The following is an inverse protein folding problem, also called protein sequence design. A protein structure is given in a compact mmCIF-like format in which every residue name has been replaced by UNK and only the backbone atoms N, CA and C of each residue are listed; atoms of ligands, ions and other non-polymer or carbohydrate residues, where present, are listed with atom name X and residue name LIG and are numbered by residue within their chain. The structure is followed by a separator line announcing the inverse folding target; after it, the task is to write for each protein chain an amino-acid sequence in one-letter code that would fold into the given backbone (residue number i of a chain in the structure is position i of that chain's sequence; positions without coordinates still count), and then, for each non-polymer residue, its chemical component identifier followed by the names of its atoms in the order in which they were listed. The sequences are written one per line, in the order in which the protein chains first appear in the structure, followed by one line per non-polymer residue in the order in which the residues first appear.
data_IF_752191501644
#
_entry.id   IF_752191501644
#
_cell.length_a   1.000
_cell.length_b   1.000
_cell.length_c   1.000
_cell.angle_alpha   90.00
_cell.angle_beta   90.00
_cell.angle_gamma   90.00
#
_symmetry.space_group_name_H-M   'P 1'
#
loop_
_entity.id
_entity.type
_entity.pdbx_description
1 polymer ?
#
# COMPACT_ATOMS: atom_id res chain seq x y z
N UNK A 1 -3.41 18.28 3.71
CA UNK A 1 -3.80 19.72 3.44
C UNK A 1 -5.36 19.49 3.68
N UNK A 2 -6.03 18.84 3.01
CA UNK A 2 -7.80 18.93 3.48
C UNK A 2 -8.44 18.84 4.44
N UNK A 3 -7.58 17.57 5.40
CA UNK A 3 -8.28 17.25 6.99
C UNK A 3 -7.78 18.76 7.76
N UNK A 4 -6.43 18.96 7.58
CA UNK A 4 -6.23 20.33 8.48
C UNK A 4 -7.35 21.04 7.71
N UNK A 5 -7.72 21.88 6.97
CA UNK A 5 -8.39 23.01 6.73
C UNK A 5 -9.68 22.56 6.99
N UNK A 6 -10.58 21.34 6.94
CA UNK A 6 -11.73 21.00 7.74
C UNK A 6 -11.73 21.00 9.26
N UNK A 7 -10.81 20.65 10.09
CA UNK A 7 -10.68 20.05 10.68
C UNK A 7 -10.79 21.51 12.02
N UNK A 8 -9.83 23.23 11.03
CA UNK A 8 -9.75 24.06 11.22
C UNK A 8 -11.17 25.01 11.25
N UNK A 9 -12.24 24.43 10.74
CA UNK A 9 -13.93 24.69 10.41
C UNK A 9 -14.35 24.49 11.38
N UNK A 10 -13.76 23.35 12.38
CA UNK A 10 -14.91 22.70 13.05
C UNK A 10 -15.00 23.53 14.26
N UNK A 11 -16.39 23.52 14.98
CA UNK A 11 -16.95 24.21 16.14
C UNK A 11 -15.88 23.50 17.11
N UNK A 12 -15.50 24.40 17.90
CA UNK A 12 -14.53 23.69 19.25
C UNK A 12 -13.16 23.11 19.15
N UNK A 13 -12.64 23.95 17.88
CA UNK A 13 -11.25 22.93 17.75
C UNK A 13 -10.61 24.64 18.13
N UNK A 14 -9.46 24.01 18.66
CA UNK A 14 -8.37 25.18 18.25
C UNK A 14 -8.17 26.69 17.37
N UNK A 15 -8.50 28.09 17.84
CA UNK A 15 -9.00 29.21 17.23
C UNK A 15 -9.87 29.14 16.66
N UNK A 16 -11.03 28.48 17.27
CA UNK A 16 -12.87 28.99 17.11
C UNK A 16 -13.00 29.55 17.54
N UNK A 17 -14.07 30.50 17.30
CA UNK A 17 -14.84 30.81 18.68
C UNK A 17 -15.67 30.24 19.43
N UNK A 18 -15.97 28.66 19.46
CA UNK A 18 -16.35 27.75 20.27
C UNK A 18 -15.65 27.12 21.12
N UNK A 19 -13.91 27.03 20.89
CA UNK A 19 -13.07 26.69 21.61
C UNK A 19 -12.92 27.03 23.02
N UNK A 20 -12.77 26.16 24.15
CA UNK A 20 -12.72 26.43 25.47
C UNK A 20 -11.58 26.50 25.83
N UNK A 21 -11.23 27.47 26.54
CA UNK A 21 -10.18 27.40 27.14
C UNK A 21 -8.52 28.16 26.17
N UNK A 22 -9.03 28.20 25.14
CA UNK A 22 -7.75 28.49 23.95
C UNK A 22 -7.46 29.83 24.50
N UNK A 23 -6.52 30.00 24.72
CA UNK A 23 -5.80 31.69 24.40
C UNK A 23 -5.95 32.34 23.29
N UNK A 24 -5.53 33.38 22.63
CA UNK A 24 -5.68 34.02 21.00
C UNK A 24 -4.54 33.54 20.36
N UNK A 25 -3.65 32.31 20.98
CA UNK A 25 -2.83 31.79 20.10
C UNK A 25 -2.97 30.04 20.00
N UNK A 26 -3.51 29.54 20.08
CA UNK A 26 -3.81 28.23 19.84
C UNK A 26 -4.10 28.14 18.48
N UNK A 27 -3.62 27.26 18.13
CA UNK A 27 -4.03 26.96 16.63
C UNK A 27 -3.83 25.84 16.05
N UNK A 28 -4.40 25.21 14.95
CA UNK A 28 -4.12 23.59 14.65
C UNK A 28 -2.90 23.55 14.16
N UNK A 29 -1.77 22.71 14.25
CA UNK A 29 -1.20 22.51 13.79
C UNK A 29 -0.86 21.61 12.10
N UNK A 30 -0.23 22.30 11.76
CA UNK A 30 -0.35 21.65 10.03
C UNK A 30 0.85 21.51 9.79
N UNK A 31 1.39 20.67 9.64
CA UNK A 31 2.70 19.38 9.52
C UNK A 31 2.85 19.49 7.84
N UNK A 32 3.99 19.90 7.13
CA UNK A 32 4.10 19.52 5.47
C UNK A 32 5.75 18.88 6.35
N UNK A 33 6.07 17.95 5.26
CA UNK A 33 7.38 17.44 5.54
C UNK A 33 8.07 17.43 3.98
N UNK A 34 9.20 18.48 4.16
CA UNK A 34 9.89 18.38 2.93
C UNK A 34 11.35 17.49 2.87
N UNK A 35 11.50 16.97 1.85
CA UNK A 35 12.65 15.77 1.70
C UNK A 35 13.90 16.75 0.96
N UNK A 36 14.65 17.29 1.87
CA UNK A 36 16.18 17.72 1.03
C UNK A 36 16.69 16.81 0.13
N UNK A 37 16.90 15.65 0.48
CA UNK A 37 18.04 14.90 0.16
C UNK A 37 17.85 14.65 -1.04
N UNK A 38 16.47 14.48 -2.03
CA UNK A 38 15.91 14.63 -3.12
C UNK A 38 15.42 15.56 -4.19
N UNK A 39 16.11 16.85 -3.21
CA UNK A 39 15.25 18.33 -3.95
C UNK A 39 14.23 18.00 -3.66
N UNK A 40 14.04 19.49 -3.41
CA UNK A 40 12.84 20.20 -2.66
C UNK A 40 11.80 20.27 -3.56
N UNK A 41 10.75 19.87 -2.99
CA UNK A 41 9.09 19.81 -3.53
C UNK A 41 8.64 21.15 -3.52
N UNK A 42 9.56 21.91 -4.30
CA UNK A 42 8.53 23.46 -4.69
C UNK A 42 7.21 23.07 -4.66
N UNK A 43 6.55 22.78 -5.62
CA UNK A 43 5.28 22.61 -6.03
C UNK A 43 4.33 22.13 -4.56
N UNK A 44 4.91 21.33 -3.70
CA UNK A 44 3.98 20.71 -2.67
C UNK A 44 3.93 21.85 -1.77
N UNK A 45 5.13 22.61 -1.28
CA UNK A 45 5.75 23.43 -0.65
C UNK A 45 4.73 24.82 -1.12
N UNK A 46 4.36 24.68 -2.28
CA UNK A 46 3.30 26.21 -2.59
C UNK A 46 2.15 25.72 -2.34
N UNK A 47 2.04 24.36 -2.79
CA UNK A 47 0.19 24.03 -2.18
C UNK A 47 -0.03 24.38 -0.79
N UNK A 48 1.31 23.58 0.13
CA UNK A 48 1.19 23.98 1.40
C UNK A 48 1.17 25.73 2.06
N UNK A 49 1.75 26.13 1.49
CA UNK A 49 1.42 27.71 1.24
C UNK A 49 0.12 28.14 2.08
N UNK A 50 -0.98 27.89 1.17
CA UNK A 50 -2.51 28.19 1.47
C UNK A 50 -2.73 27.60 2.84
N UNK A 51 -1.99 26.57 3.49
CA UNK A 51 -2.37 26.14 5.08
C UNK A 51 -1.93 27.30 5.66
N UNK A 52 -0.78 27.92 5.19
CA UNK A 52 0.00 28.94 6.08
C UNK A 52 -1.17 30.38 6.21
N UNK A 53 -1.68 30.47 5.17
CA UNK A 53 -2.50 32.19 4.72
C UNK A 53 -4.16 31.69 5.53
N UNK A 54 -4.26 30.18 6.26
CA UNK A 54 -5.61 30.20 7.26
C UNK A 54 -5.02 30.60 8.44
N UNK A 55 -5.32 31.47 8.78
CA UNK A 55 -4.92 32.20 10.61
C UNK A 55 -5.94 30.98 11.89
N UNK A 56 -6.44 30.06 11.44
CA UNK A 56 -6.50 28.98 12.66
C UNK A 56 -5.27 28.10 12.24
N UNK A 57 -4.51 27.95 11.21
CA UNK A 57 -3.37 26.94 11.14
C UNK A 57 -2.05 27.85 11.52
N UNK A 58 -1.60 26.61 12.35
CA UNK A 58 0.22 27.43 12.48
C UNK A 58 0.65 25.80 11.19
N UNK A 59 1.28 26.40 10.13
CA UNK A 59 1.99 26.01 9.39
C UNK A 59 3.18 25.55 9.69
N UNK A 60 3.73 24.45 9.86
CA UNK A 60 5.36 24.30 10.00
C UNK A 60 5.71 23.21 8.81
N UNK A 61 7.00 23.72 8.31
CA UNK A 61 7.80 22.94 7.01
C UNK A 61 8.86 22.02 8.07
N UNK A 62 8.80 20.58 8.41
CA UNK A 62 9.83 19.73 8.72
C UNK A 62 10.69 18.94 7.93
N UNK A 63 11.58 19.58 7.73
CA UNK A 63 12.72 19.04 6.98
C UNK A 63 13.41 18.02 7.31
N UNK A 64 13.41 17.39 6.34
CA UNK A 64 14.65 16.08 6.43
C UNK A 64 15.55 16.03 5.77
N UNK A 65 16.99 15.43 6.25
CA UNK A 65 18.36 14.71 5.11
C UNK A 65 18.38 13.57 4.88
N UNK A 66 19.42 12.63 4.77
CA UNK A 66 19.66 11.58 4.68
C UNK A 66 19.31 10.31 5.46
N UNK A 67 19.09 10.96 6.93
CA UNK A 67 18.62 10.20 8.54
C UNK A 67 17.21 9.71 7.77
N UNK A 68 16.00 10.54 7.44
CA UNK A 68 14.72 10.18 6.77
C UNK A 68 14.53 9.36 5.88
N UNK A 69 15.50 9.37 4.87
CA UNK A 69 15.38 8.86 3.56
C UNK A 69 14.32 7.33 4.66
N UNK A 70 14.09 6.50 2.98
CA UNK A 70 13.69 4.79 3.14
C UNK A 70 15.13 4.45 3.51
N UNK A 71 15.00 3.12 4.41
CA UNK A 71 15.87 2.63 4.54
C UNK A 71 17.18 3.10 5.32
N UNK A 72 16.96 3.92 5.99
CA UNK A 72 17.99 5.43 6.66
C UNK A 72 18.52 4.05 8.34
N UNK A 73 17.15 3.88 8.42
CA UNK A 73 17.10 2.78 9.72
C UNK A 73 16.68 1.65 9.98
N UNK A 74 16.75 0.28 9.74
CA UNK A 74 16.43 -0.73 9.87
C UNK A 74 16.66 -1.57 11.15
N UNK A 75 16.52 -0.70 12.38
CA UNK A 75 16.15 -1.42 13.47
C UNK A 75 14.96 -0.39 14.01
N UNK A 76 14.30 -1.31 14.74
CA UNK A 76 12.71 -0.51 15.81
C UNK A 76 12.40 -2.07 16.24
N UNK A 77 11.10 -1.90 16.85
CA UNK A 77 10.36 -2.68 17.24
C UNK A 77 9.59 -3.47 16.54
N UNK A 78 9.63 -5.19 17.07
CA UNK A 78 8.77 -6.21 16.09
C UNK A 78 7.42 -5.80 16.09
N UNK A 79 6.55 -5.62 14.89
CA UNK A 79 5.40 -5.35 14.86
C UNK A 79 4.48 -6.54 15.02
N UNK A 80 3.22 -6.54 14.64
CA UNK A 80 2.52 -7.35 14.56
C UNK A 80 2.40 -8.46 12.87
N UNK A 81 2.43 -7.41 12.26
CA UNK A 81 2.97 -7.77 10.67
C UNK A 81 4.33 -6.97 10.15
N UNK A 82 4.69 -8.03 8.92
CA UNK A 82 5.46 -6.93 8.19
C UNK A 82 4.69 -6.03 7.60
N UNK A 83 5.46 -4.88 7.15
CA UNK A 83 4.80 -3.90 5.96
C UNK A 83 5.80 -3.02 5.61
N UNK A 84 5.67 -2.41 4.54
CA UNK A 84 6.70 -1.40 3.89
C UNK A 84 7.36 -0.20 4.72
N UNK A 85 5.92 -0.06 5.78
CA UNK A 85 6.78 1.31 7.12
C UNK A 85 7.54 0.94 7.87
N UNK A 86 8.49 -0.26 7.76
CA UNK A 86 9.52 -0.35 8.46
C UNK A 86 10.57 -0.26 8.26
N UNK A 87 10.82 0.09 6.62
CA UNK A 87 11.76 0.53 5.95
C UNK A 87 11.59 2.45 6.10
N UNK A 88 10.29 2.65 6.03
CA UNK A 88 10.21 4.30 5.79
C UNK A 88 9.99 4.57 7.11
N UNK A 89 9.93 4.24 8.62
CA UNK A 89 9.66 4.70 10.24
C UNK A 89 10.18 5.94 10.66
N UNK A 90 11.51 6.10 10.41
CA UNK A 90 12.23 7.41 10.16
C UNK A 90 11.94 8.10 9.83
N UNK A 91 11.83 8.67 8.63
CA UNK A 91 10.79 9.34 8.02
C UNK A 91 9.49 10.08 8.74
N UNK A 92 8.59 9.27 9.20
CA UNK A 92 7.44 8.99 9.92
C UNK A 92 7.69 9.72 11.21
N UNK A 93 8.49 8.84 12.00
CA UNK A 93 8.73 10.00 13.57
C UNK A 93 9.22 11.14 13.33
N UNK A 94 9.82 11.66 12.20
CA UNK A 94 10.56 12.92 11.83
C UNK A 94 9.18 14.19 11.99
N UNK A 95 8.06 13.61 11.10
CA UNK A 95 7.15 14.02 10.80
C UNK A 95 6.23 14.11 12.14
N UNK A 96 6.00 13.30 12.84
CA UNK A 96 5.20 12.99 14.03
C UNK A 96 5.65 13.98 15.35
N UNK A 97 7.42 14.13 15.38
CA UNK A 97 8.21 14.64 16.40
C UNK A 97 7.59 15.78 16.52
N UNK A 98 7.38 16.66 15.37
CA UNK A 98 6.76 17.74 15.28
C UNK A 98 5.34 18.21 16.01
N UNK A 99 4.59 17.05 15.95
CA UNK A 99 3.17 17.34 16.39
C UNK A 99 2.87 17.22 17.63
N UNK A 100 1.84 17.13 18.24
CA UNK A 100 1.18 16.62 19.71
C UNK A 100 1.03 15.12 19.70
N UNK A 101 0.11 15.36 20.81
CA UNK A 101 -0.39 13.76 21.52
C UNK A 101 -1.47 13.21 20.34
N UNK A 102 -2.33 13.80 19.16
CA UNK A 102 -3.33 13.59 18.50
C UNK A 102 -2.80 14.24 16.93
N UNK A 103 -2.82 13.06 15.58
CA UNK A 103 -2.51 13.60 14.82
C UNK A 103 -3.45 13.10 13.66
N UNK A 104 -3.73 13.98 12.86
CA UNK A 104 -5.13 13.34 11.92
C UNK A 104 -3.93 13.42 10.24
N UNK A 105 -3.99 12.14 10.01
CA UNK A 105 -3.50 11.58 8.87
C UNK A 105 -4.27 11.20 7.61
N UNK A 106 -4.41 11.99 6.16
CA UNK A 106 -4.74 11.52 4.87
C UNK A 106 -4.79 9.80 4.68
N UNK A 107 -4.30 9.37 5.45
CA UNK A 107 -4.36 7.78 5.16
C UNK A 107 -5.01 7.18 4.70
N UNK A 108 -5.23 6.51 3.85
CA UNK A 108 -6.85 5.70 3.22
C UNK A 108 -7.46 6.72 2.19
N UNK A 109 -6.85 7.83 1.99
CA UNK A 109 -7.55 8.40 1.24
C UNK A 109 -8.38 8.35 -0.31
N UNK A 110 -7.17 7.88 -0.93
CA UNK A 110 -6.93 7.03 -1.94
C UNK A 110 -8.05 5.86 -2.33
N UNK A 111 -8.02 4.54 -1.22
CA UNK A 111 -8.63 3.74 -1.28
C UNK A 111 -9.71 3.96 -1.36
N UNK A 112 -10.33 5.03 -0.59
CA UNK A 112 -12.04 5.73 -0.54
C UNK A 112 -12.49 6.11 -1.50
N UNK A 113 -11.76 7.00 -2.01
CA UNK A 113 -12.21 8.41 -2.67
C UNK A 113 -12.02 7.97 -4.82
N UNK A 114 -10.71 7.18 -4.83
CA UNK A 114 -10.35 6.58 -6.01
C UNK A 114 -11.49 5.12 -6.19
N UNK A 115 -12.02 5.21 -7.56
CA UNK A 115 -12.42 4.16 -8.02
C UNK A 115 -11.19 2.48 -8.00
N UNK A 116 -11.35 2.30 -7.78
CA UNK A 116 -10.65 0.76 -8.43
C UNK A 116 -10.50 0.79 -9.43
N UNK A 117 -9.63 0.46 -10.61
CA UNK A 117 -9.68 0.06 -12.01
C UNK A 117 -10.59 -0.71 -12.71
N UNK A 118 -10.63 -2.32 -11.43
CA UNK A 118 -11.73 -3.41 -11.77
C UNK A 118 -12.96 -2.91 -11.46
N UNK A 119 -13.66 -1.71 -10.70
CA UNK A 119 -15.04 -0.99 -11.19
C UNK A 119 -15.11 -1.28 -12.49
N UNK A 120 -14.77 -0.78 -13.53
CA UNK A 120 -14.63 -1.05 -14.70
C UNK A 120 -15.78 -2.34 -15.17
N UNK A 121 -15.57 -3.14 -14.72
CA UNK A 121 -15.90 -4.39 -15.08
C UNK A 121 -17.53 -4.24 -13.84
N UNK A 122 -17.40 -4.24 -13.13
CA UNK A 122 -18.42 -4.09 -12.31
C UNK A 122 -19.82 -2.94 -13.09
N UNK A 123 -19.31 -1.98 -13.88
CA UNK A 123 -20.29 -1.08 -14.45
C UNK A 123 -20.33 -1.86 -15.49
N UNK A 124 -20.16 -2.61 -16.56
CA UNK A 124 -20.12 -3.56 -17.35
C UNK A 124 -21.18 -4.70 -16.80
N UNK A 125 -21.23 -5.58 -15.45
CA UNK A 125 -21.88 -5.98 -14.79
C UNK A 125 -23.61 -5.38 -14.80
N UNK A 126 -23.34 -4.51 -14.55
CA UNK A 126 -24.65 -3.63 -13.94
C UNK A 126 -25.07 -3.13 -14.84
N UNK A 127 -24.54 -3.11 -16.13
CA UNK A 127 -25.35 -2.43 -17.47
C UNK A 127 -25.33 -1.03 -17.61
N UNK A 128 -24.01 -0.15 -16.75
CA UNK A 128 -24.02 0.93 -16.48
C UNK A 128 -22.83 1.44 -17.47
N UNK A 129 -23.15 1.01 -19.09
CA UNK A 129 -22.13 1.41 -19.93
C UNK A 129 -21.54 2.91 -19.72
N UNK A 130 -22.41 3.67 -20.04
CA UNK A 130 -22.20 5.46 -20.48
C UNK A 130 -21.32 5.59 -19.06
N UNK A 131 -21.20 5.22 -18.42
CA UNK A 131 -19.82 5.68 -17.07
C UNK A 131 -18.61 5.25 -17.36
N UNK A 132 -18.32 4.11 -18.47
CA UNK A 132 -17.02 3.79 -19.27
C UNK A 132 -16.62 4.77 -19.94
N UNK A 133 -17.48 6.10 -20.71
CA UNK A 133 -16.58 6.19 -21.81
C UNK A 133 -15.33 7.32 -21.16
N UNK A 134 -16.36 7.94 -20.46
CA UNK A 134 -14.91 9.34 -19.49
C UNK A 134 -13.38 8.71 -19.07
N UNK A 135 -13.83 7.68 -18.24
CA UNK A 135 -12.91 6.84 -17.74
C UNK A 135 -11.65 6.53 -18.94
N UNK A 136 -12.08 5.49 -19.96
CA UNK A 136 -11.34 5.18 -21.28
C UNK A 136 -10.90 6.36 -21.94
N UNK A 137 -11.76 7.17 -22.34
CA UNK A 137 -10.64 8.41 -23.03
C UNK A 137 -9.75 9.14 -22.33
N UNK A 138 -9.59 8.75 -20.82
CA UNK A 138 -8.64 9.71 -20.22
C UNK A 138 -7.47 9.12 -20.06
N UNK A 139 -8.15 7.63 -20.37
CA UNK A 139 -6.32 6.70 -20.14
C UNK A 139 -6.14 6.60 -22.04
N UNK A 140 -6.97 7.02 -22.84
CA UNK A 140 -6.26 7.29 -24.54
C UNK A 140 -5.74 8.24 -24.33
N UNK A 141 -6.40 9.55 -23.97
CA UNK A 141 -5.65 10.67 -24.13
C UNK A 141 -4.33 10.52 -23.51
N UNK A 142 -4.10 9.70 -21.59
CA UNK A 142 -2.71 9.49 -21.80
C UNK A 142 -1.45 9.26 -22.43
N UNK A 143 -2.34 7.61 -23.14
CA UNK A 143 -1.19 6.97 -23.67
C UNK A 143 -0.83 7.37 -25.54
N UNK A 144 -1.87 8.13 -25.60
CA UNK A 144 -2.20 8.89 -27.26
C UNK A 144 -2.42 7.58 -28.24
N UNK A 145 -2.29 6.36 -27.91
CA UNK A 145 -3.13 5.22 -28.77
C UNK A 145 -4.84 4.77 -28.82
N UNK A 146 -4.80 4.84 -30.07
CA UNK A 146 -6.25 4.83 -30.90
C UNK A 146 -6.63 3.15 -30.08
N UNK A 147 -6.27 2.20 -29.87
CA UNK A 147 -6.26 1.10 -29.75
C UNK A 147 -6.79 0.94 -27.86
N UNK A 148 -6.65 1.79 -26.93
CA UNK A 148 -6.17 1.75 -25.65
C UNK A 148 -8.11 1.52 -25.33
N UNK A 149 -8.84 2.23 -26.03
CA UNK A 149 -10.43 2.19 -25.31
C UNK A 149 -10.66 0.52 -25.94
N UNK A 150 -10.52 0.04 -26.96
CA UNK A 150 -10.98 -1.12 -27.01
C UNK A 150 -10.29 -2.24 -26.39
N UNK A 151 -8.95 -2.01 -26.10
CA UNK A 151 -8.14 -2.95 -25.09
C UNK A 151 -8.54 -2.87 -23.40
N UNK A 152 -8.77 -1.61 -22.88
CA UNK A 152 -9.79 -1.75 -21.68
C UNK A 152 -11.05 -2.14 -21.73
N UNK A 153 -11.66 -2.06 -22.72
CA UNK A 153 -13.32 -2.33 -22.59
C UNK A 153 -13.04 -3.88 -22.78
N UNK A 154 -12.28 -4.88 -23.93
CA UNK A 154 -11.78 -5.85 -23.71
C UNK A 154 -12.02 -6.25 -22.93
N UNK A 155 -10.65 -5.96 -21.72
CA UNK A 155 -10.15 -6.53 -20.57
C UNK A 155 -11.18 -6.65 -19.27
N UNK A 156 -11.98 -5.09 -19.28
CA UNK A 156 -13.18 -5.06 -18.43
C UNK A 156 -14.37 -6.12 -18.06
N UNK A 157 -14.51 -6.45 -19.80
CA UNK A 157 -15.70 -7.38 -20.27
C UNK A 157 -15.41 -8.63 -19.92
N UNK A 158 -14.37 -9.23 -20.12
CA UNK A 158 -13.09 -10.27 -19.77
C UNK A 158 -13.50 -10.50 -18.36
N UNK A 159 -12.71 -9.66 -17.11
CA UNK A 159 -13.04 -9.61 -16.02
C UNK A 159 -14.45 -9.95 -15.51
N UNK A 160 -15.60 -9.05 -16.13
CA UNK A 160 -17.09 -9.27 -15.73
C UNK A 160 -17.52 -10.20 -15.81
N UNK A 161 -16.95 -11.02 -16.95
CA UNK A 161 -16.99 -13.02 -16.89
C UNK A 161 -16.57 -13.77 -16.25
N UNK A 162 -15.88 -13.34 -15.81
CA UNK A 162 -14.66 -14.27 -15.12
C UNK A 162 -14.92 -14.60 -13.90
N UNK A 163 -15.50 -15.95 -13.56
CA UNK A 163 -16.01 -16.10 -12.08
C UNK A 163 -14.28 -15.99 -10.50
N UNK A 164 -15.00 -15.40 -9.92
CA UNK A 164 -13.36 -15.61 -8.99
C UNK A 164 -12.61 -16.49 -8.47
N UNK A 165 -13.20 -17.67 -8.97
CA UNK A 165 -12.15 -18.93 -8.66
C UNK A 165 -11.58 -19.10 -10.02
N UNK A 166 -11.41 -19.09 -11.09
CA UNK A 166 -10.97 -18.86 -12.47
C UNK A 166 -9.93 -17.62 -12.28
N UNK A 167 -10.28 -16.72 -11.90
CA UNK A 167 -9.56 -15.56 -11.49
C UNK A 167 -8.40 -16.27 -10.54
N UNK A 168 -8.49 -17.05 -9.76
CA UNK A 168 -7.53 -17.44 -8.66
C UNK A 168 -6.60 -18.42 -9.41
N UNK A 169 -7.08 -19.26 -10.37
CA UNK A 169 -6.44 -20.53 -11.05
C UNK A 169 -5.86 -19.63 -11.99
N UNK A 170 -6.28 -18.59 -12.47
CA UNK A 170 -5.38 -17.91 -13.77
C UNK A 170 -4.15 -17.16 -13.11
N UNK A 171 -4.03 -16.68 -11.64
CA UNK A 171 -3.13 -15.98 -10.42
C UNK A 171 -2.29 -17.20 -10.63
N UNK A 172 -2.95 -18.47 -9.89
CA UNK A 172 -1.77 -19.76 -9.65
C UNK A 172 -1.03 -19.95 -11.26
N UNK A 173 -2.20 -20.24 -11.97
CA UNK A 173 -0.77 -20.42 -13.45
C UNK A 173 0.13 -19.24 -13.70
N UNK A 174 -0.39 -18.17 -13.19
CA UNK A 174 0.95 -16.90 -13.96
C UNK A 174 2.06 -17.19 -12.95
N UNK A 175 2.27 -17.12 -11.65
CA UNK A 175 2.89 -17.46 -10.32
C UNK A 175 3.49 -18.38 -10.90
N UNK A 176 3.14 -20.09 -11.29
CA UNK A 176 3.84 -21.53 -11.71
C UNK A 176 4.48 -20.96 -13.13
N UNK A 177 4.29 -20.33 -13.86
CA UNK A 177 5.25 -19.50 -15.08
C UNK A 177 5.74 -18.81 -14.72
N UNK A 178 6.00 -17.97 -13.22
CA UNK A 178 7.06 -16.85 -13.61
C UNK A 178 6.34 -15.33 -14.38
N UNK A 179 5.21 -15.44 -14.71
CA UNK A 179 4.85 -14.18 -15.66
C UNK A 179 4.33 -13.25 -14.84
N UNK A 180 5.37 -12.54 -14.70
CA UNK A 180 5.33 -11.25 -14.27
C UNK A 180 5.23 -10.11 -14.84
N UNK A 181 4.13 -9.29 -15.40
CA UNK A 181 3.87 -8.58 -16.39
C UNK A 181 4.28 -6.95 -16.01
N UNK A 182 5.46 -6.48 -15.98
CA UNK A 182 5.42 -4.60 -16.04
C UNK A 182 4.42 -3.79 -16.72
N UNK A 183 3.42 -3.57 -15.79
CA UNK A 183 2.59 -2.43 -16.69
C UNK A 183 3.28 -1.03 -16.81
N UNK A 184 3.34 -1.02 -18.14
CA UNK A 184 3.82 0.53 -18.55
C UNK A 184 3.25 1.60 -18.81
N UNK A 185 3.45 2.34 -17.92
CA UNK A 185 2.53 3.92 -18.24
C UNK A 185 1.48 3.21 -17.29
N UNK A 186 0.67 4.57 -17.85
CA UNK A 186 -1.13 4.30 -16.84
C UNK A 186 -1.72 2.90 -17.45
N UNK A 187 -1.99 3.04 -18.63
CA UNK A 187 -2.80 2.38 -19.37
C UNK A 187 -1.91 0.68 -19.21
N UNK A 188 -1.13 0.19 -18.96
CA UNK A 188 -0.74 -0.84 -18.83
C UNK A 188 -0.89 -1.07 -17.14
N UNK A 189 -0.71 -0.26 -15.87
CA UNK A 189 -0.87 -0.67 -14.64
C UNK A 189 -2.80 -0.64 -15.24
N UNK A 190 -3.76 0.18 -15.40
CA UNK A 190 -5.39 0.11 -15.26
C UNK A 190 -5.29 -1.46 -16.23
N UNK A 191 -4.81 -1.86 -17.32
CA UNK A 191 -5.08 -3.32 -17.89
C UNK A 191 -4.81 -4.33 -16.74
N UNK A 192 -3.38 -4.11 -16.17
CA UNK A 192 -3.03 -5.25 -15.09
C UNK A 192 -3.86 -5.29 -13.82
N UNK A 193 -4.34 -4.06 -13.49
CA UNK A 193 -5.39 -4.18 -12.40
C UNK A 193 -7.00 -4.74 -13.00
N UNK A 194 -7.16 -4.85 -14.11
CA UNK A 194 -8.32 -5.42 -14.71
C UNK A 194 -8.05 -7.04 -14.25
N UNK A 195 -8.33 -7.75 -13.18
CA UNK A 195 -8.43 -8.78 -12.69
C UNK A 195 -8.58 -8.95 -11.42
N UNK A 196 -8.98 -10.53 -11.07
CA UNK A 196 -9.71 -10.41 -10.06
C UNK A 196 -8.33 -10.47 -8.40
N UNK A 197 -7.16 -11.15 -9.09
CA UNK A 197 -5.73 -11.06 -8.00
C UNK A 197 -4.81 -11.03 -9.36
N UNK A 198 -3.79 -10.59 -8.84
CA UNK A 198 -2.32 -10.66 -9.10
C UNK A 198 -1.40 -10.82 -8.71
N UNK A 199 0.24 -10.90 -8.89
CA UNK A 199 0.92 -11.33 -8.04
C UNK A 199 1.50 -10.02 -7.50
N UNK A 200 2.23 -10.26 -6.28
CA UNK A 200 2.70 -9.08 -5.36
C UNK A 200 3.69 -8.78 -6.34
N UNK A 201 3.99 -6.89 -6.29
CA UNK A 201 5.16 -6.98 -6.55
C UNK A 201 6.91 -7.66 -6.32
N UNK A 202 6.84 -7.95 -5.04
CA UNK A 202 7.68 -8.78 -4.40
C UNK A 202 7.95 -10.41 -4.92
N UNK A 203 7.01 -10.90 -5.57
CA UNK A 203 6.83 -12.53 -6.28
C UNK A 203 8.38 -12.61 -7.38
N UNK A 204 8.62 -11.79 -8.07
CA UNK A 204 9.60 -12.55 -8.89
C UNK A 204 10.71 -12.01 -8.32
N UNK A 205 10.91 -12.32 -7.12
CA UNK A 205 12.47 -12.43 -6.31
C UNK A 205 11.79 -13.55 -6.23
N UNK A 206 11.00 -14.70 -5.60
CA UNK A 206 10.35 -15.58 -4.82
C UNK A 206 11.22 -17.14 -5.65
N UNK A 207 11.85 -17.92 -5.10
CA UNK A 207 12.08 -18.83 -5.79
C UNK A 207 11.24 -19.78 -6.43
N UNK A 208 11.13 -20.84 -7.50
CA UNK A 208 10.45 -21.02 -8.33
C UNK A 208 9.48 -22.32 -7.51
N UNK A 209 10.35 -22.91 -6.32
CA UNK A 209 9.45 -23.81 -5.07
C UNK A 209 8.24 -23.19 -4.67
N UNK A 210 8.87 -22.05 -4.44
CA UNK A 210 8.22 -20.75 -3.27
C UNK A 210 6.50 -20.45 -3.86
N UNK A 211 6.88 -20.16 -5.33
CA UNK A 211 5.66 -19.59 -6.62
C UNK A 211 4.78 -21.06 -6.53
N UNK A 212 5.52 -22.21 -6.37
CA UNK A 212 5.00 -23.32 -6.47
C UNK A 212 3.86 -23.78 -5.16
N UNK A 213 4.30 -23.75 -3.81
CA UNK A 213 3.85 -23.63 -2.70
C UNK A 213 2.45 -22.43 -2.76
N UNK A 214 3.04 -21.45 -3.37
CA UNK A 214 2.12 -20.38 -3.13
C UNK A 214 0.44 -20.43 -4.18
N UNK A 215 0.92 -21.13 -5.57
CA UNK A 215 0.00 -21.48 -5.94
C UNK A 215 -0.65 -23.16 -5.58
N UNK A 216 -0.51 -23.94 -4.93
CA UNK A 216 -1.03 -24.75 -4.37
C UNK A 216 -1.95 -24.28 -3.58
N UNK A 217 -1.74 -23.79 -2.74
CA UNK A 217 -2.41 -22.71 -1.63
C UNK A 217 -3.90 -21.90 -2.45
N UNK A 218 -3.23 -21.32 -3.38
CA UNK A 218 -4.40 -20.64 -4.00
C UNK A 218 -5.40 -21.13 -4.40
N UNK A 219 -4.82 -22.54 -5.30
CA UNK A 219 -5.62 -23.31 -6.02
C UNK A 219 -6.64 -24.04 -4.74
N UNK A 220 -5.47 -24.35 -3.91
CA UNK A 220 -6.59 -25.18 -2.58
C UNK A 220 -7.50 -24.32 -1.79
N UNK A 221 -7.49 -22.81 -1.78
CA UNK A 221 -8.53 -21.56 -1.39
C UNK A 221 -9.78 -21.52 -2.33
N UNK A 222 -9.59 -21.62 -3.96
CA UNK A 222 -10.49 -21.75 -4.25
C UNK A 222 -11.86 -22.47 -4.33
N UNK A 223 -11.51 -23.63 -3.53
CA UNK A 223 -12.49 -24.82 -3.42
C UNK A 223 -12.98 -23.87 -1.71
N UNK A 224 -12.90 -23.32 -1.11
CA UNK A 224 -13.02 -22.63 0.30
C UNK A 224 -13.28 -21.40 0.27
N UNK A 225 -14.04 -20.75 -0.82
CA UNK A 225 -14.06 -19.27 -0.74
C UNK A 225 -15.09 -19.01 -1.38
N UNK A 226 -16.22 -18.66 -0.07
CA UNK A 226 -18.07 -18.46 0.16
C UNK A 226 -17.80 -17.31 -0.69
N UNK A 227 -16.70 -17.18 -1.63
CA UNK A 227 -17.36 -16.09 -3.07
C UNK A 227 -18.23 -16.54 -3.64
N UNK A 228 -19.05 -16.15 -3.46
CA UNK A 228 -20.43 -16.33 -4.35
C UNK A 228 -21.13 -15.56 -6.03
N UNK A 229 -21.65 -16.21 -6.79
CA UNK A 229 -21.86 -15.94 -7.95
C UNK A 229 -22.46 -14.50 -7.95
N UNK A 230 -21.88 -13.51 -9.05
CA UNK A 230 -22.55 -12.07 -8.88
C UNK A 230 -21.75 -11.13 -8.02
N UNK A 231 -20.73 -11.56 -7.50
CA UNK A 231 -20.00 -10.52 -6.60
C UNK A 231 -19.05 -9.70 -7.90
N UNK A 232 -19.05 -8.30 -7.71
CA UNK A 232 -18.27 -7.29 -8.28
C UNK A 232 -17.08 -7.39 -8.25
N UNK A 233 -16.45 -7.84 -8.95
CA UNK A 233 -14.90 -7.92 -8.96
C UNK A 233 -14.31 -6.40 -8.56
N UNK A 234 -14.73 -5.06 -8.83
CA UNK A 234 -14.19 -3.93 -8.34
C UNK A 234 -14.40 -3.61 -7.20
N UNK A 235 -15.61 -3.79 -6.34
CA UNK A 235 -15.85 -3.77 -5.44
C UNK A 235 -15.21 -4.46 -3.93
N UNK A 236 -14.67 -6.11 -4.67
CA UNK A 236 -13.83 -7.10 -3.93
C UNK A 236 -12.53 -6.18 -3.78
N UNK A 237 -12.00 -6.16 -4.91
CA UNK A 237 -10.56 -5.44 -4.87
C UNK A 237 -10.64 -4.41 -4.04
N UNK A 238 -11.65 -3.26 -3.95
CA UNK A 238 -11.41 -2.15 -3.01
C UNK A 238 -11.57 -2.44 -1.82
N UNK A 239 -12.13 -3.41 -1.63
CA UNK A 239 -12.82 -3.54 0.37
C UNK A 239 -11.27 -4.82 0.25
N UNK A 240 -10.49 -5.24 -0.12
CA UNK A 240 -8.98 -5.50 -0.20
C UNK A 240 -7.95 -5.09 0.36
N UNK A 241 -7.89 -3.89 -0.76
CA UNK A 241 -7.14 -2.73 -0.94
C UNK A 241 -6.78 -1.93 0.31
N UNK A 242 -8.28 -1.61 1.13
CA UNK A 242 -8.93 -0.75 2.26
C UNK A 242 -8.17 -1.46 3.59
N UNK A 243 -8.46 -2.90 3.45
CA UNK A 243 -8.17 -3.58 4.80
C UNK A 243 -6.90 -4.26 4.69
N UNK A 244 -5.91 -4.25 3.44
CA UNK A 244 -4.84 -3.78 3.51
C UNK A 244 -3.86 -2.68 4.03
N UNK A 245 -4.55 -1.48 3.38
CA UNK A 245 -4.07 -0.35 4.03
C UNK A 245 -4.46 0.08 5.74
N UNK A 246 -5.46 -0.49 5.83
CA UNK A 246 -5.85 -0.57 7.79
C UNK A 246 -5.00 -1.09 8.73
N UNK A 247 -4.52 -2.50 8.01
CA UNK A 247 -3.23 -3.51 8.65
C UNK A 247 -1.84 -2.28 7.87
N UNK A 248 -1.66 -1.72 7.26
CA UNK A 248 -0.46 -1.08 6.98
C UNK A 248 -0.25 0.03 8.12
N UNK A 249 -1.82 0.40 8.44
CA UNK A 249 -1.58 1.71 9.38
C UNK A 249 -1.01 1.57 10.59
N UNK A 250 -1.82 0.07 11.18
CA UNK A 250 -1.76 -0.37 12.47
C UNK A 250 0.04 -0.30 12.53
N UNK A 251 0.25 -1.48 11.41
CA UNK A 251 2.00 -1.22 11.61
C UNK A 251 2.55 -0.58 12.06
N UNK A 252 2.56 0.48 10.91
CA UNK A 252 3.21 1.99 11.29
C UNK A 252 2.81 2.55 12.69
N UNK A 253 1.72 2.55 12.90
CA UNK A 253 1.88 3.03 14.47
C UNK A 253 2.63 2.25 15.75
N UNK A 254 2.64 0.38 15.40
CA UNK A 254 3.98 0.20 16.15
C UNK A 254 5.31 0.27 15.62
N UNK A 255 5.41 0.64 14.56
CA UNK A 255 6.89 0.88 14.02
C UNK A 255 7.53 2.33 14.35
N UNK A 256 6.28 3.11 14.62
CA UNK A 256 7.03 4.30 14.82
C UNK A 256 7.22 4.88 16.58
N UNK A 257 6.61 3.87 17.24
CA UNK A 257 6.73 3.72 18.98
C UNK A 257 6.53 5.21 19.58
N UNK A 258 6.28 5.91 18.90
CA UNK A 258 5.87 7.75 19.25
C UNK A 258 4.97 7.23 20.75
N UNK A 259 6.08 7.45 21.77
CA UNK A 259 4.96 7.12 22.91
C UNK A 259 4.02 8.28 23.12
N UNK A 260 2.68 8.51 23.71
CA UNK A 260 2.02 9.56 23.84
C UNK A 260 1.32 9.81 22.91
N UNK A 261 1.31 9.28 22.02
CA UNK A 261 0.79 9.82 20.56
C UNK A 261 -0.19 9.07 19.66
N UNK A 262 -1.43 9.67 19.48
CA UNK A 262 -2.37 8.62 18.38
C UNK A 262 -2.26 8.91 17.12
N UNK A 263 -2.59 8.26 15.84
CA UNK A 263 -2.87 8.56 14.62
C UNK A 263 -3.78 8.17 14.47
N UNK A 264 -4.91 9.29 13.97
CA UNK A 264 -6.19 9.55 13.26
C UNK A 264 -6.14 9.56 11.91
N UNK A 265 -6.63 8.16 11.76
CA UNK A 265 -7.10 7.93 9.65
C UNK A 265 -8.49 8.38 9.57
N UNK A 266 -8.87 9.53 9.36
CA UNK A 266 -10.92 9.51 9.24
C UNK A 266 -11.03 8.84 8.05
N UNK A 267 -10.33 8.79 6.92
CA UNK A 267 -10.37 7.67 5.87
C UNK A 267 -10.86 6.42 5.84
N UNK A 268 -10.44 5.92 7.15
CA UNK A 268 -10.56 4.51 7.58
C UNK A 268 -11.49 4.67 8.55
N UNK A 269 -12.48 5.53 8.86
CA UNK A 269 -13.58 5.42 9.67
C UNK A 269 -15.11 4.88 8.61
N UNK A 270 -15.36 3.73 9.37
CA UNK A 270 -16.38 3.30 8.75
C UNK A 270 -17.81 4.10 7.94
N UNK A 271 -18.31 5.07 8.98
CA UNK A 271 -18.85 6.17 8.41
C UNK A 271 -18.53 7.02 7.71
N UNK A 272 -17.11 7.30 7.14
CA UNK A 272 -16.84 8.04 6.46
C UNK A 272 -17.16 7.57 4.63
N UNK A 273 -16.23 6.00 4.97
CA UNK A 273 -16.06 4.64 3.92
C UNK A 273 -17.79 4.27 3.68
N UNK A 274 -18.12 4.10 4.43
CA UNK A 274 -19.84 4.26 4.24
C UNK A 274 -20.55 5.19 3.15
N UNK A 275 -19.80 6.56 3.01
CA UNK A 275 -20.74 8.00 2.80
C UNK A 275 -20.24 7.86 1.41
N UNK A 276 -18.94 7.95 0.96
CA UNK A 276 -17.84 8.39 0.28
C UNK A 276 -18.37 6.76 -0.85
N UNK A 277 -18.45 5.44 -0.29
CA UNK A 277 -19.28 4.61 -1.60
C UNK A 277 -20.51 4.74 -1.66
N UNK A 278 -21.16 5.58 -1.30
CA UNK A 278 -22.73 6.06 -1.46
C UNK A 278 -22.46 7.17 -2.56
N UNK A 279 -21.52 7.67 -2.72
CA UNK A 279 -21.45 8.59 -4.19
C UNK A 279 -22.02 8.20 -4.67
N UNK A 280 -22.68 8.78 -5.79
CA UNK A 280 -22.95 8.37 -7.26
C UNK A 280 -21.07 7.94 -7.93
N UNK A 281 -21.62 6.81 -8.94
CA UNK A 281 -20.50 6.17 -10.16
C UNK A 281 -20.07 7.38 -10.52
N UNK A 282 -21.05 8.40 -11.33
CA UNK A 282 -20.75 9.35 -12.39
C UNK A 282 -19.26 10.10 -11.60
N UNK A 283 -19.33 10.37 -10.36
CA UNK A 283 -18.83 11.08 -9.74
C UNK A 283 -17.21 10.43 -9.49
N UNK A 284 -17.36 9.07 -8.88
CA UNK A 284 -16.40 8.10 -8.73
C UNK A 284 -15.15 7.52 -9.48
N UNK A 285 -15.90 7.19 -10.50
CA UNK A 285 -15.09 6.50 -11.84
C UNK A 285 -14.22 7.81 -12.61
N UNK A 286 -14.85 8.81 -12.90
CA UNK A 286 -13.87 9.92 -13.17
C UNK A 286 -12.37 9.92 -12.92
N UNK A 287 -11.57 10.49 -13.99
CA UNK A 287 -10.11 10.59 -13.69
C UNK A 287 -10.10 11.73 -13.04
N UNK A 288 -9.35 11.95 -11.90
CA UNK A 288 -9.34 13.43 -11.05
C UNK A 288 -10.37 13.34 -9.91
N UNK A 289 -10.93 11.75 -10.07
CA UNK A 289 -12.46 11.98 -8.97
C UNK A 289 -12.14 12.34 -7.39
N UNK A 290 -10.93 11.89 -6.88
CA UNK A 290 -10.55 12.61 -5.44
C UNK A 290 -10.44 13.82 -4.85
N UNK A 291 -9.80 15.00 -6.49
CA UNK A 291 -9.37 15.91 -5.97
C UNK A 291 -11.03 16.59 -6.33
N UNK A 292 -11.61 16.28 -6.98
CA UNK A 292 -12.66 16.61 -7.22
C UNK A 292 -13.80 17.01 -6.23
N UNK A 293 -13.90 15.81 -5.41
CA UNK A 293 -14.73 15.23 -4.60
C UNK A 293 -14.30 16.10 -3.20
N UNK A 294 -12.81 15.87 -3.04
CA UNK A 294 -11.92 16.77 -2.17
C UNK A 294 -12.29 18.30 -2.37
N UNK A 295 -12.59 19.03 -3.68
CA UNK A 295 -12.55 20.35 -3.59
C UNK A 295 -14.05 20.81 -3.29
N UNK A 296 -14.79 19.73 -3.55
CA UNK A 296 -16.26 19.86 -3.58
C UNK A 296 -16.86 19.74 -1.87
N UNK A 297 -16.03 18.99 -1.26
CA UNK A 297 -16.08 19.22 0.38
C UNK A 297 -15.69 20.36 1.39
N UNK A 298 -14.55 20.68 0.67
CA UNK A 298 -13.81 21.73 1.10
C UNK A 298 -15.11 23.28 0.39
N UNK A 299 -14.99 23.42 -0.28
CA UNK A 299 -16.05 24.58 -1.17
C UNK A 299 -17.76 24.10 -0.08
N UNK A 300 -17.93 23.15 0.10
CA UNK A 300 -19.04 23.09 1.28
C UNK A 300 -19.05 23.18 2.45
N UNK A 301 -17.71 23.25 2.54
CA UNK A 301 -16.93 24.00 4.39
C UNK A 301 -16.88 25.22 4.34
N UNK A 302 -16.80 25.97 3.05
CA UNK A 302 -16.93 27.69 2.90
C UNK A 302 -15.06 27.94 2.67
N UNK A 303 -14.59 27.03 1.94
CA UNK A 303 -12.95 27.24 1.43
C UNK A 303 -12.81 27.08 0.23
N UNK A 304 -12.93 28.51 -0.61
CA UNK A 304 -13.19 28.49 -2.04
C UNK A 304 -12.14 29.37 -2.38
N UNK A 305 -11.21 29.22 -1.68
CA UNK A 305 -9.68 29.46 -2.39
C UNK A 305 -8.48 28.52 -2.67
N UNK A 306 -8.63 27.56 -3.23
CA UNK A 306 -7.97 26.26 -3.42
C UNK A 306 -7.12 26.46 -4.90
N UNK A 307 -5.53 26.00 -4.50
CA UNK A 307 -4.89 26.23 -5.64
C UNK A 307 -5.24 24.82 -6.58
N UNK A 308 -4.52 25.44 -7.92
CA UNK A 308 -4.39 24.29 -8.94
C UNK A 308 -3.95 23.24 -8.71
N UNK A 309 -4.79 21.77 -8.79
CA UNK A 309 -4.02 20.49 -8.34
C UNK A 309 -3.91 20.14 -7.10
N UNK A 310 -4.99 20.64 -6.67
CA UNK A 310 -5.16 20.45 -4.78
C UNK A 310 -5.47 18.65 -4.69
N UNK A 311 -5.70 17.91 -3.93
CA UNK A 311 -6.09 16.85 -4.03
C UNK A 311 -5.12 15.97 -5.34
N UNK A 312 -4.16 16.34 -6.07
CA UNK A 312 -3.23 15.19 -6.88
C UNK A 312 -2.64 14.55 -6.05
N UNK A 313 -1.90 13.44 -6.70
CA UNK A 313 -1.22 12.37 -6.03
C UNK A 313 0.09 13.06 -6.41
N UNK A 314 1.52 12.84 -5.53
CA UNK A 314 2.42 13.24 -5.81
C UNK A 314 3.38 12.08 -5.57
N UNK A 315 3.76 11.44 -6.61
CA UNK A 315 4.25 10.08 -7.33
C UNK A 315 5.89 10.20 -7.70
N UNK A 316 6.48 11.02 -8.23
CA UNK A 316 7.69 11.17 -8.46
C UNK A 316 8.67 11.01 -7.63
N UNK A 317 8.47 12.08 -6.60
CA UNK A 317 9.53 12.27 -5.45
C UNK A 317 9.25 10.69 -4.29
N UNK A 318 8.38 10.14 -4.00
CA UNK A 318 8.91 8.85 -3.80
C UNK A 318 9.55 7.81 -4.11
N UNK A 319 9.48 7.85 -5.43
CA UNK A 319 10.60 6.85 -6.13
C UNK A 319 11.90 6.94 -5.73
N UNK A 320 11.73 8.70 -5.90
CA UNK A 320 13.40 9.00 -5.82
C UNK A 320 14.08 8.90 -4.77
N UNK A 321 12.99 9.99 -3.46
CA UNK A 321 13.53 9.15 -2.26
C UNK A 321 14.24 7.72 -1.95
N UNK A 322 13.11 7.44 -2.86
CA UNK A 322 13.35 5.72 -1.98
C UNK A 322 14.66 4.88 -2.74
N UNK A 323 14.76 5.65 -4.12
CA UNK A 323 16.61 4.87 -4.48
C UNK A 323 17.73 5.73 -3.87
N UNK A 324 17.48 7.12 -3.54
CA UNK A 324 18.67 7.67 -2.80
C UNK A 324 18.91 6.92 -1.52
N UNK A 325 17.79 6.29 -0.73
CA UNK A 325 17.87 5.66 0.37
C UNK A 325 18.26 4.33 -0.08
N UNK A 326 18.06 3.82 -1.06
CA UNK A 326 18.80 2.44 -1.65
C UNK A 326 20.39 2.83 -1.65
N UNK A 327 20.62 3.97 -1.81
CA UNK A 327 21.98 4.22 -2.26
C UNK A 327 22.85 4.10 -1.16
N UNK A 328 22.41 5.25 -0.28
CA UNK A 328 22.49 5.96 1.33
C UNK A 328 23.09 4.15 2.10
N UNK A 329 21.95 3.54 2.27
CA UNK A 329 21.82 1.89 2.74
C UNK A 329 22.20 0.74 2.36
N UNK A 330 23.47 0.75 0.92
CA UNK A 330 23.90 -0.02 0.31
C UNK A 330 24.25 -1.30 1.78
N UNK A 331 25.39 -0.46 1.83
CA UNK A 331 26.17 -1.62 2.76
C UNK A 331 25.25 -2.67 3.44
N UNK A 332 24.32 -1.58 4.55
CA UNK A 332 23.49 -2.22 5.38
C UNK A 332 22.89 -3.30 5.35
N UNK A 333 21.85 -2.73 3.57
CA UNK A 333 21.28 -3.99 2.81
C UNK A 333 21.98 -5.04 2.47
N UNK A 334 23.38 -4.86 1.71
CA UNK A 334 24.06 -6.37 1.54
C UNK A 334 24.46 -7.07 2.87
N UNK A 335 24.83 -6.28 4.21
CA UNK A 335 24.85 -7.02 5.20
C UNK A 335 23.74 -7.60 5.38
N UNK A 336 22.60 -7.30 5.77
CA UNK A 336 21.27 -8.35 5.62
C UNK A 336 21.26 -9.28 5.38
N UNK A 337 21.25 -9.18 3.60
CA UNK A 337 21.02 -9.81 2.48
C UNK A 337 22.19 -10.69 2.27
N UNK A 338 23.10 -10.98 3.27
CA UNK A 338 24.45 -11.63 3.37
C UNK A 338 23.66 -13.61 3.84
N UNK A 339 23.21 -13.44 4.78
CA UNK A 339 22.39 -14.70 4.94
C UNK A 339 21.45 -14.37 5.39
N UNK A 340 20.61 -14.20 5.04
CA UNK A 340 18.97 -13.68 4.67
C UNK A 340 18.26 -15.04 5.36
N UNK A 341 17.41 -14.80 6.21
CA UNK A 341 16.34 -15.55 7.03
C UNK A 341 15.53 -16.11 5.66
N UNK A 342 14.75 -15.50 4.73
CA UNK A 342 13.80 -15.51 3.66
C UNK A 342 14.80 -16.38 2.72
N UNK A 343 16.10 -16.82 2.77
CA UNK A 343 16.91 -17.21 1.81
C UNK A 343 16.97 -19.07 2.41
N UNK A 344 17.13 -19.11 4.21
CA UNK A 344 17.49 -19.92 4.59
C UNK A 344 15.89 -20.75 4.88
N UNK A 345 15.21 -20.25 4.48
CA UNK A 345 13.43 -20.92 4.43
C UNK A 345 13.27 -21.34 2.55
N UNK A 346 14.46 -20.67 2.13
CA UNK A 346 14.16 -21.49 0.74
C UNK A 346 13.07 -20.38 -0.18
N UNK A 347 13.10 -18.80 0.29
CA UNK A 347 11.81 -18.24 -0.37
C UNK A 347 12.32 -17.38 -1.82
N UNK A 348 13.58 -16.94 -1.34
CA UNK A 348 14.33 -16.16 -2.03
C UNK A 348 15.82 -16.32 -2.22
N UNK A 349 16.91 -16.34 -3.63
CA UNK A 349 17.44 -16.47 -3.40
C UNK A 349 18.56 -14.86 -3.11
N UNK A 350 19.40 -14.91 -1.64
CA UNK A 350 19.94 -14.28 -1.57
C UNK A 350 21.11 -13.37 -2.91
N UNK A 351 21.66 -13.75 -3.60
CA UNK A 351 22.34 -13.61 -4.51
C UNK A 351 21.66 -12.45 -5.73
N UNK A 352 20.20 -13.10 -5.95
CA UNK A 352 19.17 -12.42 -6.53
C UNK A 352 18.87 -11.00 -5.81
N UNK A 353 18.41 -11.28 -5.04
CA UNK A 353 18.30 -10.42 -4.17
C UNK A 353 18.80 -8.61 -4.09
N UNK A 354 19.87 -9.46 -3.81
CA UNK A 354 21.46 -8.19 -3.88
C UNK A 354 21.45 -7.62 -4.97
N UNK A 355 21.50 -8.39 -5.98
CA UNK A 355 21.46 -7.80 -7.59
C UNK A 355 20.54 -6.99 -7.57
N UNK A 356 19.44 -7.07 -7.33
CA UNK A 356 17.95 -6.11 -7.44
C UNK A 356 18.46 -5.23 -6.61
N UNK A 357 18.64 -5.36 -5.78
CA UNK A 357 18.71 -3.89 -4.54
C UNK A 357 20.23 -2.95 -5.02
N UNK A 358 21.42 -3.65 -5.33
CA UNK A 358 22.06 -2.37 -6.49
C UNK A 358 21.55 -2.15 -7.29
N UNK A 359 20.79 -2.39 -8.27
CA UNK A 359 20.27 -2.16 -9.80
C UNK A 359 19.13 -1.61 -9.49
N UNK A 360 18.94 -1.50 -8.49
CA UNK A 360 17.37 -0.36 -7.74
C UNK A 360 18.16 0.79 -7.76
N UNK A 361 19.37 0.87 -6.55
CA UNK A 361 19.95 1.62 -6.36
C UNK A 361 20.26 2.49 -7.36
N UNK A 362 20.61 2.07 -8.56
CA UNK A 362 21.68 2.47 -9.78
C UNK A 362 20.98 3.30 -10.64
N UNK A 363 19.33 3.05 -10.11
CA UNK A 363 18.47 3.69 -10.86
C UNK A 363 17.14 2.59 -11.96
N UNK A 364 17.60 1.18 -12.27
CA UNK A 364 16.65 0.70 -12.79
C UNK A 364 15.50 0.36 -12.66
N UNK A 365 14.73 0.24 -13.76
CA UNK A 365 13.33 0.62 -13.20
C UNK A 365 12.80 -0.77 -12.84
N UNK A 366 13.27 -1.28 -11.10
CA UNK A 366 12.83 -2.29 -11.15
C UNK A 366 11.35 -1.33 -9.93
N UNK A 367 10.00 -2.78 -9.70
CA UNK A 367 9.18 -2.31 -8.23
C UNK A 367 9.40 -2.30 -7.43
N UNK A 368 9.88 -1.27 -7.01
CA UNK A 368 10.78 -0.62 -5.58
C UNK A 368 9.82 -0.81 -4.47
N UNK A 369 7.91 -1.07 -4.59
CA UNK A 369 7.69 -1.49 -3.73
C UNK A 369 7.96 -2.76 -3.19
N UNK A 370 8.26 -3.92 -4.51
CA UNK A 370 8.47 -5.13 -4.03
C UNK A 370 9.81 -5.54 -3.12
N UNK A 371 10.57 -4.48 -3.75
CA UNK A 371 12.27 -5.27 -2.48
C UNK A 371 12.05 -4.14 -1.12
N UNK A 372 10.79 -3.35 -1.42
CA UNK A 372 10.48 -2.86 0.34
C UNK A 372 9.50 -3.65 1.04
N UNK A 373 8.88 -4.66 0.52
CA UNK A 373 8.51 -5.42 1.26
C UNK A 373 9.37 -6.73 1.45
N UNK A 374 9.99 -7.33 0.72
CA UNK A 374 11.30 -8.45 1.12
C UNK A 374 11.84 -7.90 2.20
N UNK A 375 12.74 -6.58 1.88
CA UNK A 375 13.25 -6.11 2.60
C UNK A 375 12.79 -5.98 4.21
N UNK A 376 11.20 -5.72 4.52
CA UNK A 376 10.25 -5.28 5.41
C UNK A 376 10.53 -6.54 6.20
N UNK A 377 10.18 -7.85 5.44
CA UNK A 377 10.12 -9.34 5.84
C UNK A 377 11.16 -9.50 6.47
N UNK A 378 12.30 -9.45 5.53
CA UNK A 378 13.63 -10.03 6.83
C UNK A 378 13.78 -9.94 8.12
N UNK A 379 13.52 -8.00 7.67
CA UNK A 379 13.69 -7.56 9.00
C UNK A 379 12.55 -7.64 10.30
N UNK A 380 11.42 -8.00 9.90
CA UNK A 380 10.76 -8.80 10.60
C UNK A 380 10.97 -9.96 10.95
N UNK A 381 11.10 -10.74 10.47
CA UNK A 381 11.43 -12.12 10.46
C UNK A 381 13.10 -12.12 11.48
N UNK A 382 13.61 -11.19 11.63
CA UNK A 382 14.77 -11.42 12.42
C UNK A 382 14.51 -10.87 13.63
N UNK A 383 13.18 -9.61 14.04
CA UNK A 383 13.01 -9.63 14.98
C UNK A 383 11.84 -10.62 15.80
N UNK A 384 11.19 -11.19 15.00
CA UNK A 384 10.57 -12.30 15.53
C UNK A 384 11.10 -13.30 15.93
N UNK A 385 12.03 -13.64 15.75
CA UNK A 385 13.12 -14.87 15.79
C UNK A 385 13.74 -14.79 16.92
N UNK A 386 14.56 -13.08 17.15
CA UNK A 386 15.50 -12.67 17.82
C UNK A 386 14.42 -12.86 19.50
N UNK A 387 13.19 -12.66 19.44
CA UNK A 387 12.27 -12.82 20.68
C UNK A 387 11.70 -14.14 21.09
N UNK A 388 12.03 -14.82 20.39
CA UNK A 388 11.75 -16.37 20.62
C UNK A 388 12.09 -17.22 21.81
N UNK A 389 11.64 -16.63 22.44
CA UNK A 389 12.11 -17.35 24.16
C UNK A 389 11.85 -16.75 25.15
N UNK A 390 11.19 -15.11 25.13
CA UNK A 390 10.70 -13.88 25.75
C UNK A 390 9.37 -14.50 25.97
N UNK A 391 8.26 -14.59 25.71
CA UNK A 391 6.83 -15.15 25.60
C UNK A 391 6.58 -15.64 26.70
N UNK A 392 7.59 -17.02 26.68
CA UNK A 392 7.04 -17.66 27.78
C UNK A 392 8.20 -17.90 28.56
N UNK A 393 7.97 -17.93 30.17
CA UNK A 393 8.96 -18.39 31.14
C UNK A 393 9.44 -19.40 32.02
N UNK A 394 9.63 -20.56 30.56
CA UNK A 394 9.99 -21.71 30.66
C UNK A 394 11.57 -21.64 30.10
N UNK A 395 12.43 -22.66 30.88
CA UNK A 395 13.47 -22.91 30.33
C UNK A 395 14.26 -22.50 28.88
N UNK A 396 15.30 -21.84 28.76
CA UNK A 396 15.41 -22.19 27.19
C UNK A 396 15.85 -23.16 26.86
N UNK A 397 14.34 -23.23 25.55
CA UNK A 397 14.77 -24.29 24.98
C UNK A 397 16.26 -24.84 24.23
N UNK A 398 16.97 -25.38 24.42
CA UNK A 398 18.20 -26.35 23.77
C UNK A 398 17.64 -26.12 22.63
N UNK A 399 18.59 -25.34 21.02
CA UNK A 399 17.83 -25.29 19.76
C UNK A 399 17.73 -26.72 19.47
N UNK A 400 16.70 -27.35 19.14
CA UNK A 400 16.22 -28.85 18.43
C UNK A 400 16.35 -28.11 17.11
N UNK A 401 17.55 -28.96 16.74
CA UNK A 401 18.01 -29.28 14.94
C UNK A 401 16.27 -29.25 14.44
N UNK A 402 15.99 -28.42 13.24
CA UNK A 402 14.98 -28.76 12.83
C UNK A 402 15.28 -30.20 11.87
N UNK A 403 14.40 -31.18 12.29
CA UNK A 403 14.87 -32.39 11.57
C UNK A 403 14.66 -32.22 10.19
N UNK A 404 15.95 -32.13 9.20
CA UNK A 404 15.39 -32.79 7.84
C UNK A 404 14.41 -33.74 7.45
N UNK A 405 13.68 -33.73 6.27
CA UNK A 405 12.86 -34.45 5.58
C UNK A 405 11.58 -35.27 6.50
N UNK A 406 10.32 -34.99 6.31
CA UNK A 406 9.71 -36.04 6.19
C UNK A 406 9.42 -36.49 5.06
N UNK A 407 10.24 -37.62 4.67
CA UNK A 407 9.72 -38.59 3.75
C UNK A 407 8.28 -38.73 3.91
N UNK A 408 7.88 -39.09 2.35
CA UNK A 408 6.57 -39.46 2.16
C UNK A 408 7.18 -41.25 2.43
N UNK A 409 5.70 -41.56 3.54
CA UNK A 409 5.29 -42.89 3.19
C UNK A 409 4.65 -43.46 2.08
N UNK A 410 5.77 -44.60 1.61
CA UNK A 410 5.08 -45.32 0.20
C UNK A 410 4.23 -46.32 0.78
N UNK A 411 3.06 -46.00 1.13
CA UNK A 411 1.76 -47.08 1.22
C UNK A 411 2.32 -48.63 0.43
N UNK A 412 2.46 -49.27 1.46
CA UNK A 412 2.48 -50.90 0.62
C UNK A 412 1.08 -51.53 0.73
N UNK A 413 0.76 -51.47 -0.58
CA UNK A 413 -0.14 -52.47 -0.89
C UNK A 413 -0.05 -54.26 -0.63
N UNK A 414 -0.31 -54.27 0.88
CA UNK A 414 -0.80 -55.77 0.92
C UNK A 414 -1.54 -56.25 0.28
N UNK A 415 -1.03 -57.07 -0.45
CA UNK A 415 -1.92 -58.59 -0.85
C UNK A 415 -2.49 -59.37 0.35
N UNK A 416 -3.83 -59.76 0.74
CA UNK A 416 -4.32 -60.30 1.27
C UNK A 416 -4.73 -61.44 0.56
N UNK A 417 -4.46 -62.77 0.40
CA UNK A 417 -4.67 -63.81 0.16
C UNK A 417 -6.45 -64.55 0.59
N UNK A 418 -6.98 -64.99 -0.28
CA UNK A 418 -8.63 -65.97 0.18
C UNK A 418 -8.10 -66.80 1.07
N UNK A 419 -9.15 -67.29 1.82
CA UNK A 419 -9.24 -68.79 2.59
C UNK A 419 -10.69 -68.66 3.71
N UNK A 420 -11.93 -69.34 3.36
CA UNK A 420 -12.43 -70.10 4.44
C UNK A 420 -14.04 -69.64 4.00
#
# INVERSE_FOLDING_TARGET
GTLALLAAGLPGMPGTVLGHGTGAGERLLAVTFNDLAVGGREAELERAGTLAANPRLHHVVVTGGEETLPYAELDGPLTDEPGPCLVTAARHRARLAAGSADHFTGYGARQVLDAHPARLADLLMDRKRRHLVRPVAALAKADGSVLVPARVYGAARRLARTPYRVGLEMLADRLMHQRFDEPGGAVGASLAALTWARPGPAARWLTGEALAEVSVRLQGATHRSGVGPGQHPGDFRARAALARHASDLRVLEQAVEIRSQRLHAPFLDNQVVRACRALPEALRVRPGARAEILRTVLEGAGVSDLPPGWGAPSHASSAAATRTGLRVAADSLMSLFGTPLLAQAGLVEARVVRKALRAAAEGEPLPLDGLADLVSLELWLGRLLARRGTCWTGTPARARAVPAGIRPQRGALGAGASGG
#
